data_IF_165831689525
#
_entry.id   IF_165831689525
#
_cell.length_a   1.000
_cell.length_b   1.000
_cell.length_c   1.000
_cell.angle_alpha   90.00
_cell.angle_beta   90.00
_cell.angle_gamma   90.00
#
_symmetry.space_group_name_H-M   'P 1'
#
loop_
_entity.id
_entity.type
_entity.pdbx_description
1 polymer ?
#
# COMPACT_ATOMS: atom_id res chain seq x y z
N UNK A 1 -1.09 -13.42 -19.15
CA UNK A 1 -1.10 -13.11 -17.94
C UNK A 1 -1.18 -14.43 -16.95
N UNK A 2 -0.36 -14.88 -16.06
CA UNK A 2 -0.80 -16.49 -15.55
C UNK A 2 -1.20 -15.33 -14.48
N UNK A 3 -2.30 -16.50 -13.27
CA UNK A 3 -2.67 -16.59 -11.94
C UNK A 3 -2.02 -16.17 -11.28
N UNK A 4 -1.54 -15.72 -10.24
CA UNK A 4 -0.53 -15.50 -9.26
C UNK A 4 0.88 -15.00 -9.14
N UNK A 5 1.16 -14.55 -10.59
CA UNK A 5 2.13 -13.78 -10.68
C UNK A 5 2.41 -12.22 -10.26
N UNK A 6 3.36 -11.82 -10.07
CA UNK A 6 3.43 -10.16 -9.43
C UNK A 6 3.91 -9.80 -10.44
N UNK A 7 3.22 -8.47 -10.66
CA UNK A 7 3.15 -7.79 -11.91
C UNK A 7 4.50 -6.88 -11.23
N UNK A 8 5.26 -5.78 -12.45
CA UNK A 8 6.32 -5.35 -12.31
C UNK A 8 6.04 -4.35 -11.32
N UNK A 9 7.19 -3.75 -10.50
CA UNK A 9 7.05 -2.39 -9.45
C UNK A 9 6.83 -1.25 -10.66
N UNK A 10 5.25 -0.85 -10.35
CA UNK A 10 4.87 0.79 -10.76
C UNK A 10 5.13 1.80 -9.56
N UNK A 11 5.43 2.88 -9.95
CA UNK A 11 5.30 4.42 -9.39
C UNK A 11 3.51 4.40 -8.75
N UNK A 12 3.60 4.59 -7.34
CA UNK A 12 2.41 5.27 -7.17
C UNK A 12 1.68 6.16 -7.75
N UNK A 13 0.49 5.94 -8.41
CA UNK A 13 -0.59 6.60 -8.77
C UNK A 13 -1.48 7.22 -7.93
N UNK A 14 -1.91 8.87 -8.05
CA UNK A 14 -3.01 9.11 -7.58
C UNK A 14 -4.08 8.16 -6.66
N UNK A 15 -4.74 7.83 -7.68
CA UNK A 15 -5.37 6.57 -6.78
C UNK A 15 -4.83 5.78 -6.04
N UNK A 16 -3.74 5.14 -6.07
CA UNK A 16 -3.20 4.42 -5.15
C UNK A 16 -3.04 5.54 -3.81
N UNK A 17 -2.86 6.69 -3.96
CA UNK A 17 -2.19 7.04 -2.56
C UNK A 17 -3.68 7.79 -2.31
N UNK A 18 -5.07 7.69 -2.99
CA UNK A 18 -6.17 7.65 -2.06
C UNK A 18 -6.55 6.39 -1.49
N UNK A 19 -6.01 5.10 -2.13
CA UNK A 19 -6.50 4.34 -1.31
C UNK A 19 -5.89 4.00 0.02
N UNK A 20 -4.55 4.36 0.19
CA UNK A 20 -3.93 4.56 1.04
C UNK A 20 -3.95 5.47 2.23
N UNK A 21 -4.52 6.38 1.59
CA UNK A 21 -5.13 7.54 2.58
C UNK A 21 -6.45 6.75 3.07
N UNK A 22 -7.13 5.81 2.46
CA UNK A 22 -8.47 5.57 3.28
C UNK A 22 -8.46 4.22 3.85
N UNK A 23 -7.13 3.68 4.06
CA UNK A 23 -6.78 2.29 4.91
C UNK A 23 -5.95 2.64 6.06
N UNK A 24 -5.66 4.35 6.18
CA UNK A 24 -4.97 4.83 7.17
C UNK A 24 -5.37 4.70 7.97
N UNK A 25 -6.91 5.32 8.63
CA UNK A 25 -6.99 5.07 10.34
C UNK A 25 -7.18 3.83 10.84
N UNK A 26 -7.42 2.50 9.94
CA UNK A 26 -7.21 1.01 10.24
C UNK A 26 -5.65 1.04 10.29
N UNK A 27 -4.76 1.49 9.61
CA UNK A 27 -3.58 0.89 9.55
C UNK A 27 -2.52 1.98 11.09
N UNK A 28 -3.28 3.15 11.40
CA UNK A 28 -2.66 3.56 12.33
C UNK A 28 -3.68 3.40 13.65
N UNK A 29 -4.78 2.70 13.76
CA UNK A 29 -5.21 2.05 14.96
C UNK A 29 -4.87 0.17 15.17
N UNK A 30 -3.98 -0.50 14.31
CA UNK A 30 -3.45 -1.33 14.41
C UNK A 30 -1.87 -1.35 14.82
N UNK A 31 -1.53 0.12 14.03
CA UNK A 31 0.37 -0.23 14.37
C UNK A 31 0.01 0.71 15.55
N UNK A 32 -0.71 1.21 16.67
CA UNK A 32 -0.99 2.67 17.34
C UNK A 32 0.27 3.60 17.50
N UNK A 33 -0.03 3.94 15.82
CA UNK A 33 0.97 4.99 15.76
C UNK A 33 0.09 5.77 15.11
N UNK A 34 0.34 7.45 15.31
CA UNK A 34 -0.06 8.28 14.19
C UNK A 34 0.73 8.67 13.25
N UNK A 35 0.44 8.98 11.77
CA UNK A 35 1.35 8.73 10.86
C UNK A 35 1.14 10.15 10.51
N UNK A 36 2.19 11.35 10.33
CA UNK A 36 2.01 12.71 10.14
C UNK A 36 1.62 12.65 8.17
N UNK A 37 2.74 12.31 7.51
CA UNK A 37 2.71 11.89 6.07
C UNK A 37 2.65 10.33 5.99
N UNK A 38 1.81 10.35 5.03
CA UNK A 38 1.83 8.64 4.59
C UNK A 38 1.50 8.97 2.78
N UNK A 39 2.68 8.38 2.65
CA UNK A 39 3.06 8.60 0.81
C UNK A 39 3.55 7.12 0.28
N UNK A 40 2.45 6.99 -0.58
CA UNK A 40 2.94 5.39 -1.31
C UNK A 40 4.20 5.78 -2.26
N UNK A 41 4.62 5.17 -2.80
CA UNK A 41 6.02 5.38 -3.05
C UNK A 41 5.95 4.28 -4.67
N UNK A 42 5.35 2.99 -4.35
CA UNK A 42 5.69 2.04 -5.62
C UNK A 42 4.57 1.62 -4.97
N UNK A 43 3.81 0.17 -6.00
CA UNK A 43 2.87 -0.47 -5.51
C UNK A 43 3.07 -1.85 -6.88
N UNK A 44 2.81 -2.93 -6.40
CA UNK A 44 2.76 -4.23 -7.16
C UNK A 44 1.46 -4.60 -7.09
N UNK A 45 0.96 -5.21 -8.20
CA UNK A 45 -0.50 -6.27 -8.31
C UNK A 45 -0.46 -7.58 -8.71
N UNK A 46 -1.38 -8.48 -8.03
CA UNK A 46 -1.38 -9.80 -8.47
C UNK A 46 -2.77 -10.40 -8.58
N UNK A 47 -2.94 -10.96 -9.35
CA UNK A 47 -4.55 -11.12 -9.95
C UNK A 47 -4.35 -13.14 -9.30
N UNK A 48 -5.13 -13.10 -8.37
CA UNK A 48 -5.86 -14.34 -7.84
C UNK A 48 -7.07 -14.28 -8.31
N UNK A 49 -7.32 -14.85 -7.29
CA UNK A 49 -9.69 -15.12 -6.94
C UNK A 49 -9.91 -13.80 -6.93
N UNK A 50 -9.32 -12.43 -7.35
CA UNK A 50 -9.28 -10.86 -6.93
C UNK A 50 -7.81 -10.32 -6.95
N UNK A 51 -7.94 -9.39 -6.66
CA UNK A 51 -6.48 -8.32 -7.36
C UNK A 51 -5.81 -7.98 -5.56
N UNK A 52 -4.90 -8.49 -5.62
CA UNK A 52 -3.91 -8.36 -4.23
C UNK A 52 -2.96 -7.09 -4.87
N UNK A 53 -3.65 -5.67 -4.05
CA UNK A 53 -2.24 -4.77 -4.26
C UNK A 53 -1.42 -4.48 -2.80
N UNK A 54 0.24 -4.86 -3.69
CA UNK A 54 1.22 -4.81 -2.15
C UNK A 54 1.91 -3.09 -2.59
N UNK A 55 1.53 -2.04 -1.68
CA UNK A 55 1.57 -0.62 -1.84
C UNK A 55 3.03 -0.84 -0.66
N UNK A 56 3.73 -0.16 -1.20
CA UNK A 56 5.02 0.70 -0.15
C UNK A 56 4.82 1.96 -0.03
N UNK A 57 4.84 2.15 1.15
CA UNK A 57 4.24 3.57 1.81
C UNK A 57 5.35 3.94 2.89
N UNK A 58 5.39 5.14 2.81
CA UNK A 58 6.59 5.83 3.16
C UNK A 58 6.09 6.80 4.08
N UNK A 59 6.20 6.79 5.74
CA UNK A 59 5.80 7.00 6.83
C UNK A 59 6.83 8.43 7.22
N UNK A 60 6.71 9.20 7.86
CA UNK A 60 7.47 10.46 8.23
C UNK A 60 7.60 10.47 9.99
N UNK A 61 7.15 9.85 10.21
CA UNK A 61 6.96 10.01 12.09
C UNK A 61 8.49 9.04 12.47
N UNK A 62 9.12 8.14 11.32
CA UNK A 62 10.36 7.52 11.60
C UNK A 62 10.59 7.50 9.99
N UNK A 63 11.89 7.43 9.79
CA UNK A 63 12.47 7.02 8.80
C UNK A 63 12.39 5.41 7.93
N UNK A 64 11.02 5.34 8.13
CA UNK A 64 10.91 3.64 7.95
C UNK A 64 9.31 3.48 7.27
N UNK A 65 9.66 2.27 6.13
CA UNK A 65 8.59 2.28 5.30
C UNK A 65 8.02 0.68 5.39
N UNK A 66 6.57 0.90 5.46
CA UNK A 66 5.83 -0.35 5.55
C UNK A 66 5.41 -0.55 4.36
N UNK A 67 4.86 -2.27 4.33
CA UNK A 67 4.58 -2.59 3.26
C UNK A 67 2.94 -2.97 3.58
N UNK A 68 1.88 -2.19 2.89
CA UNK A 68 1.08 -2.60 2.98
C UNK A 68 0.18 -3.64 1.95
N UNK A 69 -0.83 -4.93 2.25
CA UNK A 69 -1.43 -5.87 1.25
C UNK A 69 -2.90 -5.18 2.09
N UNK A 70 -3.44 -4.91 0.81
CA UNK A 70 -4.68 -4.65 0.35
C UNK A 70 -5.70 -5.69 -0.37
N UNK A 71 -6.32 -6.35 -0.06
CA UNK A 71 -7.18 -7.44 -0.61
C UNK A 71 -8.85 -6.39 -1.41
N UNK A 72 -8.92 -6.71 -2.50
CA UNK A 72 -9.93 -6.32 -3.08
C UNK A 72 -10.79 -7.60 -3.56
#
# INVERSE_FOLDING_TARGET
>A
MMAGGLSDTKSATPEVQQLVNQVKPQFESRAGMNCDVFRATAYKTQVVAGTIYFIKVCIYCRRECFGIKLYR
#
